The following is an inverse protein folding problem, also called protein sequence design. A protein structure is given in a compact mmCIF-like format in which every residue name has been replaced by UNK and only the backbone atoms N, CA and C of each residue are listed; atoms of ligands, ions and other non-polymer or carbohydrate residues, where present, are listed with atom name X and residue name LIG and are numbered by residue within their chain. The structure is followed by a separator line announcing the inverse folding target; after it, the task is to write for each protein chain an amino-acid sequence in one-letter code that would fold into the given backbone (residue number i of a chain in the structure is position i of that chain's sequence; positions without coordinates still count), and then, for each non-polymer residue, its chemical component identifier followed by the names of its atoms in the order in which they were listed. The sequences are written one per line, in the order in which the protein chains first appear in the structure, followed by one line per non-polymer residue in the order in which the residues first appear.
data_IF_068898917582
#
_entry.id   IF_068898917582
#
_cell.length_a   1.000
_cell.length_b   1.000
_cell.length_c   1.000
_cell.angle_alpha   90.00
_cell.angle_beta   90.00
_cell.angle_gamma   90.00
#
_symmetry.space_group_name_H-M   'P 1'
#
loop_
_entity.id
_entity.type
_entity.pdbx_description
1 polymer ?
#
# COMPACT_ATOMS: atom_id res chain seq x y z
N UNK A 1 -23.82 -8.78 -2.21
CA UNK A 1 -22.79 -9.60 -1.14
C UNK A 1 -21.64 -9.86 -1.78
N UNK A 2 -20.30 -9.65 -0.95
CA UNK A 2 -19.31 -10.57 -1.65
C UNK A 2 -18.94 -12.00 -0.68
N UNK A 3 -18.90 -12.59 -1.76
CA UNK A 3 -18.39 -13.96 -1.22
C UNK A 3 -16.72 -14.08 -0.79
N UNK A 4 -17.13 -14.62 0.82
CA UNK A 4 -15.86 -14.43 1.99
C UNK A 4 -15.86 -15.88 2.65
N UNK A 5 -14.34 -16.22 2.97
CA UNK A 5 -13.88 -17.17 3.62
C UNK A 5 -13.35 -16.81 5.12
N UNK A 6 -13.73 -17.83 5.96
CA UNK A 6 -13.29 -17.80 7.14
C UNK A 6 -11.97 -19.05 7.04
N UNK A 7 -10.93 -18.79 7.76
CA UNK A 7 -10.62 -19.93 7.75
C UNK A 7 -9.20 -19.91 9.67
N UNK A 8 -8.51 -20.68 10.18
CA UNK A 8 -7.85 -20.69 11.00
C UNK A 8 -7.06 -21.56 11.25
N UNK A 9 -5.92 -21.82 12.46
CA UNK A 9 -5.31 -22.73 12.73
C UNK A 9 -5.63 -24.09 13.28
N UNK A 10 -7.29 -23.39 14.44
CA UNK A 10 -7.86 -24.67 14.88
C UNK A 10 -8.95 -24.55 14.71
N UNK A 11 -9.32 -23.97 13.63
CA UNK A 11 -11.15 -23.74 13.11
C UNK A 11 -11.27 -24.45 11.47
N UNK A 12 -12.36 -24.81 11.18
CA UNK A 12 -12.82 -25.55 9.70
C UNK A 12 -13.12 -24.33 8.95
N UNK A 13 -12.71 -24.48 7.62
CA UNK A 13 -12.41 -23.67 6.73
C UNK A 13 -14.44 -23.45 6.63
N UNK A 14 -15.11 -22.18 6.52
CA UNK A 14 -15.95 -21.58 6.07
C UNK A 14 -16.45 -20.69 5.25
N UNK A 15 -17.09 -21.17 3.73
CA UNK A 15 -17.39 -20.40 3.03
C UNK A 15 -18.45 -19.39 4.00
N UNK A 16 -18.70 -18.38 3.32
CA UNK A 16 -20.13 -17.11 4.10
C UNK A 16 -20.02 -15.85 2.66
N UNK A 17 -20.66 -15.19 3.47
CA UNK A 17 -21.17 -14.04 2.24
C UNK A 17 -21.10 -12.63 3.26
N UNK A 18 -20.78 -11.73 3.13
CA UNK A 18 -20.78 -10.93 3.42
C UNK A 18 -21.11 -9.08 2.90
N UNK A 19 -22.29 -9.05 3.85
CA UNK A 19 -22.29 -7.22 2.73
C UNK A 19 -20.95 -6.31 2.64
N UNK A 20 -21.14 -5.94 1.15
CA UNK A 20 -20.11 -5.14 0.66
C UNK A 20 -19.92 -3.45 1.48
N UNK A 21 -20.94 -3.20 1.91
CA UNK A 21 -20.89 -1.76 2.18
C UNK A 21 -20.68 -1.63 3.75
N UNK A 22 -21.18 -2.83 4.63
CA UNK A 22 -21.07 -2.72 6.01
C UNK A 22 -19.40 -3.04 6.04
N UNK A 23 -18.88 -3.76 5.32
CA UNK A 23 -17.44 -4.38 5.26
C UNK A 23 -16.55 -2.92 4.99
N UNK A 24 -17.05 -2.47 3.93
CA UNK A 24 -15.94 -1.27 3.25
C UNK A 24 -15.94 -0.56 4.65
N UNK A 25 -17.37 0.12 5.00
CA UNK A 25 -17.34 0.86 5.91
C UNK A 25 -16.36 0.67 7.45
N UNK A 26 -16.30 -0.46 7.89
CA UNK A 26 -15.33 -0.89 9.27
C UNK A 26 -14.03 -1.04 8.11
N UNK A 27 -13.69 -1.16 7.03
CA UNK A 27 -12.25 -1.07 6.71
C UNK A 27 -11.89 0.55 6.83
N UNK A 28 -12.41 1.19 6.35
CA UNK A 28 -12.40 2.87 6.14
C UNK A 28 -12.37 3.43 7.70
N UNK A 29 -13.03 3.22 8.04
CA UNK A 29 -13.39 3.82 9.80
C UNK A 29 -11.79 2.67 10.65
N UNK A 30 -11.27 1.95 10.72
CA UNK A 30 -10.41 1.35 11.81
C UNK A 30 -9.84 0.42 10.97
N UNK A 31 -9.24 1.03 9.74
CA UNK A 31 -8.09 0.29 8.35
C UNK A 31 -8.42 -1.36 8.21
N UNK A 32 -7.11 -1.86 7.80
CA UNK A 32 -7.13 -3.21 7.10
C UNK A 32 -7.43 -4.16 8.10
N UNK A 33 -6.56 -3.77 9.31
CA UNK A 33 -6.24 -4.96 10.43
C UNK A 33 -7.19 -4.73 11.67
N UNK A 34 -8.27 -4.29 11.37
CA UNK A 34 -9.36 -4.19 12.74
C UNK A 34 -9.89 -5.38 12.90
N UNK A 35 -9.85 -5.34 14.05
CA UNK A 35 -10.69 -7.03 14.75
C UNK A 35 -12.11 -6.77 14.27
N UNK A 36 -12.65 -7.59 13.59
CA UNK A 36 -14.23 -7.62 13.12
C UNK A 36 -14.47 -8.94 14.27
N UNK A 37 -15.95 -8.60 14.82
CA UNK A 37 -16.99 -9.69 15.33
C UNK A 37 -17.78 -10.09 13.94
N UNK A 38 -17.61 -11.56 13.66
CA UNK A 38 -18.86 -12.00 12.70
C UNK A 38 -19.19 -13.24 13.62
N UNK A 39 -20.74 -13.06 12.70
CA UNK A 39 -21.29 -13.77 12.60
C UNK A 39 -21.84 -14.58 11.78
N UNK A 40 -21.30 -16.67 12.28
CA UNK A 40 -21.75 -17.62 11.49
C UNK A 40 -22.02 -18.38 12.28
N UNK A 41 -23.11 -18.17 11.20
CA UNK A 41 -24.41 -19.59 11.76
C UNK A 41 -25.07 -19.63 13.63
N UNK A 42 -25.15 -18.78 14.46
CA UNK A 42 -25.06 -18.31 15.01
C UNK A 42 -24.20 -18.48 16.17
N UNK A 43 -22.97 -18.44 15.52
CA UNK A 43 -21.73 -18.31 16.69
C UNK A 43 -20.79 -16.93 16.08
N UNK A 44 -20.27 -16.26 17.25
CA UNK A 44 -19.96 -15.05 17.00
C UNK A 44 -18.50 -15.26 16.97
N UNK A 45 -17.38 -14.98 16.24
CA UNK A 45 -16.82 -15.31 15.89
C UNK A 45 -15.56 -14.41 15.57
N UNK A 46 -14.36 -13.92 16.12
CA UNK A 46 -13.56 -12.89 16.13
C UNK A 46 -12.32 -12.99 15.14
N UNK A 47 -12.54 -12.43 14.18
CA UNK A 47 -11.91 -12.08 13.06
C UNK A 47 -10.99 -11.05 12.29
N UNK A 48 -10.05 -11.17 11.74
CA UNK A 48 -9.23 -10.26 11.27
C UNK A 48 -9.32 -10.30 9.50
N UNK A 49 -8.97 -9.20 8.71
CA UNK A 49 -8.87 -9.49 7.23
C UNK A 49 -8.13 -9.62 6.89
N UNK A 50 -8.06 -10.90 6.34
CA UNK A 50 -6.55 -11.27 5.75
C UNK A 50 -6.08 -10.96 4.12
N UNK A 51 -6.59 -11.80 3.23
CA UNK A 51 -6.38 -11.07 1.98
C UNK A 51 -7.86 -10.59 1.30
N UNK A 52 -7.41 -9.87 0.16
CA UNK A 52 -8.89 -9.36 -0.78
C UNK A 52 -8.35 -9.53 -2.19
N UNK A 53 -9.30 -9.90 -2.78
CA UNK A 53 -9.30 -9.56 -4.45
C UNK A 53 -10.20 -8.70 -4.62
N UNK A 54 -9.94 -7.86 -5.46
CA UNK A 54 -10.15 -6.40 -6.30
C UNK A 54 -10.46 -6.07 -7.63
N UNK A 55 -11.27 -5.83 -7.98
CA UNK A 55 -11.42 -5.88 -9.57
C UNK A 55 -9.86 -4.86 -9.83
N UNK A 56 -9.56 -4.95 -10.68
CA UNK A 56 -8.50 -3.80 -11.34
C UNK A 56 -8.90 -2.99 -12.16
N UNK A 57 -9.93 -2.73 -12.63
CA UNK A 57 -10.54 -1.53 -13.25
C UNK A 57 -11.32 -0.61 -12.63
N UNK A 58 -12.15 -1.21 -11.79
CA UNK A 58 -13.23 -0.79 -10.38
C UNK A 58 -13.05 -0.72 -9.40
N UNK A 59 -12.19 -1.71 -8.96
CA UNK A 59 -11.58 -1.05 -7.76
C UNK A 59 -12.61 -2.26 -6.47
N UNK A 60 -13.62 -3.00 -7.44
CA UNK A 60 -14.42 -3.28 -6.38
C UNK A 60 -14.04 -4.79 -5.92
N UNK A 61 -14.24 -4.97 -4.69
CA UNK A 61 -13.80 -6.17 -3.65
C UNK A 61 -14.54 -7.14 -4.66
N UNK A 62 -14.38 -8.36 -4.33
CA UNK A 62 -14.54 -9.85 -5.61
C UNK A 62 -14.90 -10.89 -4.68
N UNK A 63 -13.75 -11.00 -3.87
CA UNK A 63 -13.24 -12.08 -2.68
C UNK A 63 -12.79 -11.44 -1.22
N UNK A 64 -12.82 -11.76 -0.25
CA UNK A 64 -12.27 -11.54 0.69
C UNK A 64 -12.35 -12.88 2.18
N UNK A 65 -11.31 -12.69 2.10
CA UNK A 65 -10.93 -13.89 3.28
C UNK A 65 -10.59 -12.64 4.78
N UNK A 66 -11.01 -14.06 5.54
CA UNK A 66 -11.42 -13.71 7.16
C UNK A 66 -10.01 -14.54 7.76
N UNK A 67 -9.19 -14.81 8.63
CA UNK A 67 -8.21 -15.00 9.55
C UNK A 67 -8.80 -14.87 11.20
N UNK A 68 -9.30 -16.35 11.30
CA UNK A 68 -9.71 -16.72 12.70
C UNK A 68 -8.59 -15.87 13.74
N UNK A 69 -8.75 -15.23 14.37
CA UNK A 69 -7.44 -14.73 15.63
C UNK A 69 -8.06 -14.97 16.85
N UNK A 70 -6.73 -15.73 18.02
CA UNK A 70 -6.86 -15.32 19.40
C UNK A 70 -6.30 -14.14 19.62
N UNK A 71 -6.90 -13.27 20.51
CA UNK A 71 -6.03 -12.09 21.07
C UNK A 71 -5.05 -12.97 21.86
N UNK A 72 -4.44 -14.08 21.95
CA UNK A 72 -3.60 -14.26 22.77
C UNK A 72 -2.18 -14.67 21.70
N UNK A 73 -2.59 -14.72 20.84
CA UNK A 73 -1.63 -15.36 19.25
C UNK A 73 -0.95 -14.35 18.82
N UNK A 74 0.41 -14.33 18.24
CA UNK A 74 1.08 -13.83 17.46
C UNK A 74 0.12 -14.12 15.85
N UNK A 75 0.25 -13.02 14.78
CA UNK A 75 -0.43 -13.09 13.54
C UNK A 75 0.29 -12.16 12.41
N UNK A 76 0.71 -12.60 11.63
CA UNK A 76 1.08 -12.19 10.17
C UNK A 76 0.19 -11.26 9.37
N UNK A 77 0.59 -10.02 9.74
CA UNK A 77 -0.57 -8.60 9.34
C UNK A 77 0.40 -7.86 8.00
N UNK A 78 -0.39 -7.43 7.25
CA UNK A 78 -0.12 -6.33 6.30
C UNK A 78 -0.30 -5.18 6.93
N UNK A 79 0.46 -4.27 7.29
CA UNK A 79 0.75 -2.65 7.59
C UNK A 79 0.63 -1.83 6.76
N UNK A 80 -0.04 -0.73 6.15
CA UNK A 80 0.50 0.50 5.39
C UNK A 80 1.31 1.32 5.53
N UNK A 81 2.29 1.13 4.95
CA UNK A 81 3.52 3.01 5.33
C UNK A 81 2.70 4.01 5.10
N UNK A 82 2.78 4.93 5.77
CA UNK A 82 2.37 6.42 5.60
C UNK A 82 3.42 7.28 5.31
N UNK A 83 3.95 8.00 3.88
CA UNK A 83 5.01 8.60 4.64
C UNK A 83 4.08 10.23 4.69
N UNK A 84 4.91 11.13 6.32
CA UNK A 84 4.86 12.02 6.72
C UNK A 84 5.28 12.38 6.65
N UNK A 85 5.11 13.93 6.08
CA UNK A 85 5.61 15.16 5.72
C UNK A 85 6.24 15.63 4.14
N UNK A 86 6.91 16.38 4.09
CA UNK A 86 7.16 17.46 2.38
C UNK A 86 8.76 17.02 2.55
N UNK A 87 9.34 15.81 1.63
CA UNK A 87 10.71 15.89 1.58
C UNK A 87 11.38 17.38 0.82
N UNK A 88 12.48 17.72 1.71
CA UNK A 88 13.18 18.90 1.22
C UNK A 88 13.69 18.64 -0.27
N UNK A 89 14.04 17.57 -0.84
CA UNK A 89 14.63 16.90 -1.95
C UNK A 89 13.05 17.10 -3.33
N UNK A 90 11.76 16.82 -2.66
CA UNK A 90 10.88 17.43 -3.05
C UNK A 90 10.54 18.91 -3.53
N UNK A 91 11.31 19.91 -2.89
CA UNK A 91 10.66 21.61 -2.58
C UNK A 91 11.89 21.91 -3.88
N UNK A 92 12.96 20.99 -3.58
CA UNK A 92 14.16 21.26 -4.62
C UNK A 92 13.77 20.99 -6.20
N UNK A 93 12.52 20.34 -6.66
CA UNK A 93 12.01 19.27 -8.07
C UNK A 93 12.66 18.09 -8.18
N UNK A 94 12.54 17.32 -6.52
CA UNK A 94 12.62 15.69 -6.48
C UNK A 94 11.63 15.31 -6.60
N UNK A 95 11.51 13.44 -7.06
CA UNK A 95 10.17 12.76 -6.80
C UNK A 95 10.29 11.76 -5.75
N UNK A 96 9.29 12.13 -5.24
CA UNK A 96 9.20 10.69 -4.16
C UNK A 96 8.55 9.38 -4.68
N UNK A 97 9.65 8.52 -4.62
CA UNK A 97 9.70 7.14 -5.17
C UNK A 97 9.16 5.89 -3.80
N UNK A 98 8.28 5.33 -3.43
CA UNK A 98 7.68 4.63 -2.37
C UNK A 98 7.91 3.55 -2.98
N UNK A 99 8.78 2.34 -2.30
CA UNK A 99 9.17 1.30 -3.28
C UNK A 99 8.58 0.06 -2.02
N UNK A 100 8.27 0.48 -1.09
CA UNK A 100 7.79 -0.37 0.04
C UNK A 100 6.27 0.62 0.57
N UNK A 101 5.02 -0.36 -0.05
CA UNK A 101 3.83 0.46 0.67
C UNK A 101 3.38 -0.68 1.46
N UNK A 102 3.59 -1.75 1.76
CA UNK A 102 3.09 -2.39 3.12
C UNK A 102 4.39 -3.03 3.83
N UNK A 103 4.10 -3.24 5.01
CA UNK A 103 5.44 -4.40 5.57
C UNK A 103 4.20 -5.36 6.20
N UNK A 104 5.02 -6.26 6.24
CA UNK A 104 4.75 -7.70 6.89
C UNK A 104 5.29 -7.43 8.16
N UNK A 105 4.69 -7.37 9.07
CA UNK A 105 4.74 -7.18 10.74
C UNK A 105 4.00 -8.69 11.19
N UNK A 106 4.12 -8.96 12.11
CA UNK A 106 3.80 -10.33 12.92
C UNK A 106 4.07 -9.26 15.12
N UNK A 107 2.46 -9.63 15.18
CA UNK A 107 2.38 -8.91 16.89
C UNK A 107 0.95 -9.77 16.90
N UNK A 108 0.49 -8.76 18.16
CA UNK A 108 -0.79 -9.58 18.67
C UNK A 108 -1.77 -9.03 17.98
N UNK A 109 -3.12 -9.65 18.02
CA UNK A 109 -4.25 -8.63 17.33
C UNK A 109 -4.32 -6.98 17.76
N UNK A 110 -3.84 -7.05 18.95
CA UNK A 110 -4.28 -5.44 19.69
C UNK A 110 -3.21 -4.33 19.86
N UNK A 111 -1.93 -5.21 19.21
CA UNK A 111 -0.55 -4.44 19.17
C UNK A 111 -0.54 -3.96 17.46
N UNK A 112 -1.26 -4.44 16.83
CA UNK A 112 -1.07 -4.03 14.82
C UNK A 112 -1.58 -2.72 15.11
N UNK A 113 -0.75 -1.82 14.48
CA UNK A 113 -0.99 -0.92 13.75
C UNK A 113 -1.48 -0.27 12.90
N UNK A 114 -2.85 1.04 13.16
CA UNK A 114 -3.69 1.12 11.53
C UNK A 114 -2.40 1.08 10.21
N UNK A 115 -1.74 2.59 11.05
CA UNK A 115 -0.10 2.48 9.68
C UNK A 115 0.79 2.70 10.20
N UNK A 116 1.83 2.52 9.43
CA UNK A 116 3.21 3.02 10.29
C UNK A 116 3.38 4.06 9.49
N UNK A 117 3.60 4.94 10.28
CA UNK A 117 4.38 6.01 9.95
C UNK A 117 5.65 6.06 9.48
N UNK A 118 5.97 6.70 8.30
CA UNK A 118 7.50 7.64 8.07
C UNK A 118 7.91 8.54 7.70
N UNK A 119 8.97 9.86 8.81
CA UNK A 119 8.50 10.85 8.44
C UNK A 119 9.94 11.09 7.19
N UNK A 120 9.78 11.71 5.99
CA UNK A 120 10.16 11.85 4.75
C UNK A 120 10.66 13.16 4.85
N UNK A 121 10.39 13.92 6.20
CA UNK A 121 10.68 15.86 6.16
C UNK A 121 12.16 15.93 5.52
N UNK A 122 12.98 15.48 6.40
CA UNK A 122 14.51 15.60 5.87
C UNK A 122 15.49 14.99 4.83
N UNK A 123 14.29 14.15 4.24
CA UNK A 123 15.08 13.42 2.74
C UNK A 123 15.69 14.73 1.94
N UNK A 124 16.88 14.92 1.42
CA UNK A 124 17.33 15.19 0.05
C UNK A 124 17.45 14.75 -1.07
N UNK A 125 17.20 15.01 -1.84
CA UNK A 125 17.75 14.39 -3.51
C UNK A 125 19.25 13.17 -3.51
N UNK A 126 18.93 11.85 -3.60
CA UNK A 126 19.86 10.81 -3.48
C UNK A 126 19.76 10.05 -2.16
N UNK A 127 18.69 10.79 -1.36
CA UNK A 127 18.57 10.29 0.08
C UNK A 127 17.54 8.93 0.14
N UNK A 128 17.67 7.75 0.80
CA UNK A 128 16.56 6.77 1.18
C UNK A 128 16.48 6.47 2.59
N UNK A 129 15.09 6.16 2.86
CA UNK A 129 14.98 6.01 3.67
C UNK A 129 14.72 4.06 3.99
N UNK A 130 15.11 3.49 4.96
CA UNK A 130 15.22 1.99 5.10
C UNK A 130 14.64 1.44 6.65
N UNK A 131 14.23 0.18 5.71
CA UNK A 131 13.36 -0.57 7.12
C UNK A 131 13.98 -0.42 8.47
N UNK A 132 15.21 -0.34 8.42
CA UNK A 132 16.03 -0.45 9.66
C UNK A 132 16.08 1.03 9.94
N UNK A 133 15.71 1.74 9.74
CA UNK A 133 15.33 3.42 9.83
C UNK A 133 14.27 3.32 11.04
N UNK A 134 13.48 2.31 10.85
CA UNK A 134 12.24 2.17 11.63
C UNK A 134 11.73 1.58 12.73
N UNK A 135 12.73 0.94 12.42
CA UNK A 135 12.34 -0.73 13.22
C UNK A 135 12.58 -0.34 14.85
N UNK A 136 13.45 0.77 15.37
CA UNK A 136 13.53 1.35 16.23
C UNK A 136 12.21 1.86 17.53
N UNK A 137 11.65 2.36 16.12
CA UNK A 137 10.15 3.31 16.79
C UNK A 137 9.07 2.47 17.10
N UNK A 138 9.00 1.65 16.89
CA UNK A 138 7.72 0.03 17.07
C UNK A 138 8.76 -1.14 17.93
N UNK A 139 8.65 -0.96 19.17
CA UNK A 139 9.13 -2.40 20.36
C UNK A 139 8.23 -3.39 20.01
N UNK A 140 7.06 -3.18 19.75
CA UNK A 140 5.98 -4.32 20.10
C UNK A 140 5.52 -4.64 18.97
N UNK A 141 6.49 -4.66 17.49
CA UNK A 141 6.22 -5.30 16.69
C UNK A 141 7.08 -5.81 16.26
N UNK A 142 6.86 -6.97 15.40
CA UNK A 142 8.54 -7.66 14.66
C UNK A 142 8.15 -7.23 13.01
N UNK A 143 9.20 -6.07 12.47
CA UNK A 143 8.84 -6.24 11.17
C UNK A 143 9.96 -7.51 10.48
N UNK A 144 9.30 -7.76 9.59
CA UNK A 144 9.47 -9.01 8.70
C UNK A 144 9.93 -8.50 7.38
N UNK A 145 11.09 -7.87 7.52
CA UNK A 145 11.58 -7.13 6.60
C UNK A 145 12.98 -7.25 6.53
N UNK A 146 13.96 -7.58 5.50
CA UNK A 146 15.38 -6.96 5.85
C UNK A 146 15.82 -5.35 6.45
N UNK A 147 16.54 -5.23 7.08
CA UNK A 147 17.07 -3.91 7.17
C UNK A 147 17.59 -3.05 6.29
N UNK A 148 18.65 -3.43 4.97
CA UNK A 148 18.35 -3.06 3.99
C UNK A 148 16.98 -2.83 2.91
N UNK A 149 16.13 -3.36 3.00
CA UNK A 149 14.69 -2.86 2.53
C UNK A 149 14.39 -1.31 2.22
N UNK A 150 14.53 -1.25 0.86
CA UNK A 150 14.23 0.21 0.86
C UNK A 150 12.57 0.83 0.55
N UNK A 151 12.41 1.76 1.53
CA UNK A 151 11.04 2.25 2.06
C UNK A 151 10.51 3.21 0.70
N UNK A 152 11.30 4.37 1.06
CA UNK A 152 11.69 5.06 -0.04
C UNK A 152 12.24 6.26 -0.03
N UNK A 153 12.71 6.77 -1.59
CA UNK A 153 14.25 7.31 -2.16
C UNK A 153 13.22 8.64 -2.85
N UNK A 154 13.94 9.77 -2.76
CA UNK A 154 13.72 11.12 -3.69
C UNK A 154 15.08 10.79 -4.29
N UNK A 155 14.12 10.88 -5.75
CA UNK A 155 14.76 11.00 -7.14
C UNK A 155 14.76 12.75 -7.66
N UNK A 156 15.85 13.29 -8.49
CA UNK A 156 15.46 14.01 -9.61
C UNK A 156 14.91 13.67 -10.24
N UNK A 157 14.05 14.85 -10.70
CA UNK A 157 13.15 15.04 -11.74
C UNK A 157 13.96 15.38 -12.69
N UNK A 158 14.32 15.01 -13.88
CA UNK A 158 14.89 14.96 -14.79
C UNK A 158 13.94 15.44 -15.71
N UNK A 159 13.51 16.52 -16.18
CA UNK A 159 12.75 17.40 -16.87
C UNK A 159 13.61 16.75 -19.06
N UNK A 160 12.69 15.43 -19.09
CA UNK A 160 12.83 15.17 -20.38
C UNK A 160 12.11 16.30 -21.24
N UNK A 161 12.96 17.55 -21.42
CA UNK A 161 12.79 18.49 -22.68
C UNK A 161 12.41 17.45 -23.63
N UNK A 162 11.33 17.03 -24.08
CA UNK A 162 10.73 17.18 -25.63
C UNK A 162 11.41 18.29 -26.39
N UNK A 163 12.59 18.35 -26.83
CA UNK A 163 12.98 19.20 -27.90
C UNK A 163 11.88 19.46 -28.88
N UNK A 164 10.66 20.46 -28.66
CA UNK A 164 10.38 20.63 -29.67
C UNK A 164 10.73 21.97 -30.32
N UNK A 165 11.77 21.71 -31.19
CA UNK A 165 12.60 22.10 -32.20
C UNK A 165 11.42 21.87 -33.29
N UNK A 166 10.48 23.67 -33.49
CA UNK A 166 10.09 23.80 -34.66
C UNK A 166 11.21 23.64 -35.56
N UNK A 167 11.88 23.47 -36.87
CA UNK A 167 12.42 24.04 -37.03
C UNK A 167 12.09 24.32 -38.81
N UNK A 168 11.31 25.65 -38.83
CA UNK A 168 11.04 26.21 -40.41
C UNK A 168 12.25 26.56 -41.04
N UNK A 169 12.66 25.69 -42.45
CA UNK A 169 13.52 26.43 -43.80
C UNK A 169 13.88 24.93 -44.10
N UNK A 170 13.22 25.32 -45.63
CA UNK A 170 13.29 25.58 -46.74
C UNK A 170 13.84 25.04 -47.92
N UNK A 171 13.35 24.90 -48.53
CA UNK A 171 13.69 24.66 -50.01
C UNK A 171 12.71 24.66 -51.36
N UNK A 172 13.65 25.77 -52.11
CA UNK A 172 13.11 26.88 -53.31
C UNK A 172 13.71 25.97 -54.37
N UNK A 173 12.69 25.28 -54.75
CA UNK A 173 12.84 24.50 -56.63
C UNK A 173 12.41 25.50 -57.32
N UNK A 174 12.89 26.01 -58.13
CA UNK A 174 12.74 26.62 -59.57
C UNK A 174 13.04 25.76 -60.36
N UNK A 175 12.00 25.54 -62.12
CA UNK A 175 12.10 25.20 -63.09
C UNK A 175 11.28 25.45 -63.92
N UNK A 176 11.54 25.80 -65.29
CA UNK A 176 10.88 26.33 -65.95
C UNK A 176 9.77 26.42 -67.34
N UNK A 177 10.08 26.87 -68.20
CA UNK A 177 8.57 27.24 -68.85
C UNK A 177 8.50 26.29 -70.21
N UNK A 178 7.59 26.27 -70.81
CA UNK A 178 7.09 26.53 -71.96
C UNK A 178 6.49 24.77 -72.79
N UNK A 179 5.16 24.52 -73.21
CA UNK A 179 4.74 25.64 -74.08
C UNK A 179 3.55 25.53 -74.24
#
# INVERSE_FOLDING_TARGET
MIPAVVYGKHEETKPIAVKKRELLKIINEHGRNALISLDVDGKVETVILGEYQADPINQHLIHVDFLHVSMSSEIHAKVPVLLKGTAKGVEVGGVVQQSIHELNIKATPQNIPETIEVDVTNLEIGHTIKVGDIRNHYRNIIINHEDEDVIATIVSSQIQVDDLDEETSGDTVQATVDV
#
